data_IF_041925661038
#
_entry.id   IF_041925661038
#
_cell.length_a   1.000
_cell.length_b   1.000
_cell.length_c   1.000
_cell.angle_alpha   90.00
_cell.angle_beta   90.00
_cell.angle_gamma   90.00
#
_symmetry.space_group_name_H-M   'P 1'
#
loop_
_entity.id
_entity.type
_entity.pdbx_description
1 polymer ?
#
# COMPACT_ATOMS: atom_id res chain seq x y z
N UNK A 1 -16.23 13.59 77.62
CA UNK A 1 -16.43 12.80 76.15
C UNK A 1 -17.03 13.44 75.39
N UNK A 2 -15.76 13.59 74.82
CA UNK A 2 -15.69 14.24 73.24
C UNK A 2 -15.33 13.34 71.67
N UNK A 3 -16.28 12.79 71.15
CA UNK A 3 -16.46 12.18 70.18
C UNK A 3 -15.98 13.03 68.79
N UNK A 4 -14.67 12.89 68.46
CA UNK A 4 -13.93 13.50 67.24
C UNK A 4 -14.17 12.46 66.05
N UNK A 5 -15.21 12.95 65.28
CA UNK A 5 -15.30 12.43 64.20
C UNK A 5 -14.56 12.75 62.69
N UNK A 6 -13.48 11.94 62.35
CA UNK A 6 -12.79 12.35 60.80
C UNK A 6 -13.46 11.93 59.82
N UNK A 7 -13.54 12.88 59.34
CA UNK A 7 -14.12 13.02 57.67
C UNK A 7 -12.68 12.57 56.92
N UNK A 8 -12.70 11.50 56.39
CA UNK A 8 -11.74 11.19 55.32
C UNK A 8 -12.55 11.08 53.88
N UNK A 9 -12.16 12.81 53.41
CA UNK A 9 -12.48 12.91 52.09
C UNK A 9 -11.59 11.97 50.98
N UNK A 10 -12.74 11.65 50.13
CA UNK A 10 -11.69 10.42 49.45
C UNK A 10 -11.53 11.20 48.18
N UNK A 11 -10.68 11.33 47.38
CA UNK A 11 -10.66 12.26 46.18
C UNK A 11 -10.59 11.30 45.23
N UNK A 12 -11.75 10.74 44.33
CA UNK A 12 -11.47 10.44 42.95
C UNK A 12 -10.78 11.19 42.20
N UNK A 13 -9.89 10.86 41.64
CA UNK A 13 -8.85 11.58 40.36
C UNK A 13 -9.91 10.65 39.28
N UNK A 14 -10.55 11.65 38.86
CA UNK A 14 -10.93 10.94 36.80
C UNK A 14 -9.63 11.10 36.61
N UNK A 15 -9.28 9.94 35.58
CA UNK A 15 -8.38 10.07 34.94
C UNK A 15 -9.23 9.82 33.63
N UNK A 16 -9.19 11.17 32.70
CA UNK A 16 -9.62 11.36 31.58
C UNK A 16 -9.04 10.61 30.27
N UNK A 17 -8.60 9.74 30.19
CA UNK A 17 -8.77 8.65 28.74
C UNK A 17 -8.98 9.46 27.53
N UNK A 18 -7.89 10.53 27.09
CA UNK A 18 -8.34 11.27 26.30
C UNK A 18 -7.54 9.89 24.75
N UNK A 19 -8.21 9.12 24.38
CA UNK A 19 -8.37 8.34 23.10
C UNK A 19 -8.02 9.33 21.70
N UNK A 20 -7.47 9.35 21.47
CA UNK A 20 -6.97 9.68 20.32
C UNK A 20 -7.22 9.22 18.93
N UNK A 21 -8.50 9.11 18.82
CA UNK A 21 -8.77 8.71 17.45
C UNK A 21 -8.08 9.04 16.39
N UNK A 22 -6.93 8.39 15.91
CA UNK A 22 -6.59 9.06 14.62
C UNK A 22 -7.14 8.28 13.93
N UNK A 23 -8.16 8.82 13.00
CA UNK A 23 -8.94 9.09 12.04
C UNK A 23 -7.68 8.14 10.91
N UNK A 24 -7.54 6.96 10.73
CA UNK A 24 -6.66 6.73 9.37
C UNK A 24 -7.30 7.60 7.98
N UNK A 25 -6.38 7.86 7.26
CA UNK A 25 -6.98 8.17 6.18
C UNK A 25 -7.43 7.36 5.05
N UNK A 26 -8.79 7.52 5.03
CA UNK A 26 -9.54 6.82 3.99
C UNK A 26 -8.45 6.47 2.85
N UNK A 27 -8.40 5.17 2.18
CA UNK A 27 -7.74 5.10 0.69
C UNK A 27 -8.70 5.64 -0.29
N UNK A 28 -7.63 6.58 -1.11
CA UNK A 28 -8.64 7.35 -2.43
C UNK A 28 -8.74 6.70 -3.82
N UNK A 29 -9.60 6.15 -3.89
CA UNK A 29 -9.77 5.15 -5.84
C UNK A 29 -9.21 6.14 -6.53
N UNK A 30 -9.41 7.52 -6.75
CA UNK A 30 -9.53 8.42 -7.79
C UNK A 30 -7.85 8.98 -7.49
N UNK A 31 -7.60 9.42 -6.43
CA UNK A 31 -6.25 9.93 -6.23
C UNK A 31 -5.31 9.23 -6.47
N UNK A 32 -5.67 7.85 -6.14
CA UNK A 32 -5.09 6.78 -7.22
C UNK A 32 -4.53 6.63 -8.31
N UNK A 33 -5.57 6.54 -9.01
CA UNK A 33 -5.72 6.28 -10.18
C UNK A 33 -4.94 7.64 -11.00
N UNK A 34 -4.71 9.01 -10.42
CA UNK A 34 -4.18 10.43 -10.59
C UNK A 34 -2.71 9.93 -10.53
N UNK A 35 -2.19 9.16 -9.39
CA UNK A 35 -0.99 8.83 -9.08
C UNK A 35 -0.11 7.80 -9.67
N UNK A 36 -1.55 7.17 -10.55
CA UNK A 36 -0.91 5.86 -11.84
C UNK A 36 -0.58 6.70 -12.87
N UNK A 37 -0.59 7.97 -12.91
CA UNK A 37 -0.26 8.62 -14.48
C UNK A 37 0.94 8.57 -14.44
N UNK A 38 2.08 8.48 -13.23
CA UNK A 38 3.60 7.95 -13.14
C UNK A 38 3.65 6.67 -13.52
N UNK A 39 2.79 5.91 -13.45
CA UNK A 39 3.20 4.07 -13.90
C UNK A 39 3.00 3.91 -15.25
N UNK A 40 2.38 4.94 -15.88
CA UNK A 40 1.70 4.47 -17.20
C UNK A 40 2.90 4.97 -18.91
N UNK A 41 4.00 5.44 -18.81
CA UNK A 41 4.69 5.67 -19.44
C UNK A 41 5.76 4.09 -19.16
N UNK A 42 5.30 3.20 -18.34
CA UNK A 42 5.93 1.96 -18.35
C UNK A 42 5.32 0.29 -18.17
N UNK A 43 4.19 1.27 -17.65
CA UNK A 43 2.68 -0.17 -17.29
C UNK A 43 1.43 0.74 -17.57
N UNK A 44 0.78 -0.67 -18.13
CA UNK A 44 -0.79 -0.48 -18.45
C UNK A 44 -1.56 -1.22 -17.45
N UNK A 45 -2.52 -1.47 -16.85
CA UNK A 45 -3.95 -2.20 -15.98
C UNK A 45 -4.93 -1.61 -16.66
N UNK A 46 -6.13 -2.97 -16.81
CA UNK A 46 -7.53 -3.27 -17.48
C UNK A 46 -7.64 -3.62 -18.33
N UNK A 47 -8.65 -3.96 -19.07
CA UNK A 47 -9.12 -5.04 -20.18
C UNK A 47 -7.94 -5.02 -21.45
N UNK A 48 -7.47 -4.06 -21.79
CA UNK A 48 -6.91 -3.94 -22.91
C UNK A 48 -5.07 -4.27 -22.25
N UNK A 49 -4.95 -4.43 -21.42
CA UNK A 49 -3.10 -4.31 -20.68
C UNK A 49 -3.09 -5.14 -21.18
N UNK A 50 -1.15 -4.62 -21.76
CA UNK A 50 -0.45 -5.44 -22.35
C UNK A 50 0.88 -4.77 -21.69
N UNK A 51 1.57 -6.00 -21.70
CA UNK A 51 2.88 -5.43 -21.30
C UNK A 51 3.91 -4.11 -22.23
N UNK A 52 4.78 -3.59 -21.65
CA UNK A 52 5.26 -2.47 -22.06
C UNK A 52 6.31 -2.25 -21.56
N UNK A 53 7.34 -1.26 -21.68
CA UNK A 53 8.74 -1.21 -20.82
C UNK A 53 8.41 -2.04 -19.29
N UNK A 54 7.61 -2.13 -18.51
CA UNK A 54 7.04 -2.91 -17.46
C UNK A 54 5.86 -4.01 -17.69
N UNK A 55 5.95 -4.95 -17.01
CA UNK A 55 4.93 -5.83 -17.00
C UNK A 55 3.41 -4.93 -17.04
N UNK A 56 2.75 -5.70 -17.73
CA UNK A 56 1.10 -5.23 -17.28
C UNK A 56 0.60 -5.45 -15.45
N UNK A 57 -0.47 -4.44 -14.91
CA UNK A 57 -0.54 -4.50 -13.51
C UNK A 57 -2.08 -5.62 -13.49
N UNK A 58 -2.40 -6.22 -14.10
CA UNK A 58 -3.68 -6.77 -13.68
C UNK A 58 -3.50 -7.91 -12.75
N UNK A 59 -4.63 -7.88 -11.93
CA UNK A 59 -4.47 -9.01 -10.42
C UNK A 59 -2.69 -8.71 -9.88
N UNK A 60 -2.70 -7.48 -9.38
CA UNK A 60 -1.53 -7.62 -8.75
C UNK A 60 -1.81 -8.01 -6.93
N UNK A 61 -2.75 -7.62 -6.78
CA UNK A 61 -2.74 -8.29 -5.57
C UNK A 61 -3.11 -9.75 -5.37
N UNK A 62 -2.35 -10.21 -4.60
CA UNK A 62 -1.79 -11.29 -4.26
C UNK A 62 -0.88 -12.24 -5.27
N UNK A 63 -0.62 -11.47 -6.97
CA UNK A 63 0.35 -11.89 -7.61
C UNK A 63 1.82 -12.62 -7.05
N UNK A 64 2.12 -13.46 -7.55
CA UNK A 64 3.98 -13.19 -7.23
C UNK A 64 4.85 -12.59 -7.82
N UNK A 65 5.62 -12.13 -7.46
CA UNK A 65 6.76 -10.82 -8.41
C UNK A 65 7.36 -12.04 -9.18
N UNK A 66 7.45 -11.53 -10.50
CA UNK A 66 8.23 -12.09 -11.51
C UNK A 66 7.37 -12.96 -12.65
N UNK A 67 5.95 -12.61 -11.93
CA UNK A 67 5.37 -14.00 -13.00
C UNK A 67 4.12 -13.68 -13.99
N UNK A 68 4.31 -12.21 -14.27
CA UNK A 68 3.56 -11.48 -15.63
C UNK A 68 3.56 -12.17 -16.84
N UNK A 69 2.64 -12.94 -17.81
CA UNK A 69 2.47 -13.43 -18.38
C UNK A 69 3.78 -12.67 -19.78
N UNK A 70 4.39 -13.48 -20.78
CA UNK A 70 5.36 -12.92 -21.58
C UNK A 70 6.35 -11.65 -21.32
N UNK A 71 6.33 -11.29 -20.15
CA UNK A 71 7.13 -10.19 -19.53
C UNK A 71 8.84 -10.80 -19.17
N UNK A 72 10.05 -9.88 -19.82
CA UNK A 72 11.35 -10.60 -19.69
C UNK A 72 11.79 -9.99 -18.54
N UNK A 73 11.41 -10.31 -17.15
CA UNK A 73 11.64 -9.76 -15.76
C UNK A 73 13.27 -9.88 -15.90
N UNK A 74 13.83 -9.26 -14.72
CA UNK A 74 15.24 -9.21 -13.92
C UNK A 74 15.46 -10.96 -13.47
N UNK A 75 16.41 -11.54 -12.91
CA UNK A 75 16.67 -12.32 -12.39
C UNK A 75 16.00 -11.90 -10.75
N UNK A 76 16.80 -10.98 -10.56
CA UNK A 76 16.20 -10.35 -9.34
C UNK A 76 15.04 -10.25 -8.60
N UNK A 77 14.23 -9.77 -9.82
CA UNK A 77 12.80 -9.76 -9.50
C UNK A 77 11.76 -11.40 -9.67
N UNK A 78 12.72 -12.02 -10.70
CA UNK A 78 11.72 -13.68 -10.91
C UNK A 78 12.44 -14.58 -9.41
N UNK A 79 13.34 -14.14 -8.80
CA UNK A 79 14.12 -14.83 -7.53
C UNK A 79 13.90 -13.94 -6.05
N UNK A 80 12.91 -13.12 -6.28
CA UNK A 80 12.64 -12.18 -4.77
C UNK A 80 11.66 -13.24 -4.10
N UNK A 81 10.97 -13.88 -4.07
CA UNK A 81 10.07 -14.72 -3.57
C UNK A 81 8.46 -13.76 -3.10
N UNK A 82 8.44 -12.35 -3.47
CA UNK A 82 7.47 -11.65 -2.98
C UNK A 82 6.56 -11.85 -3.73
N UNK A 83 5.38 -11.91 -2.67
CA UNK A 83 4.13 -11.70 -3.49
C UNK A 83 3.12 -10.67 -3.11
N UNK A 84 2.76 -9.84 -4.19
CA UNK A 84 2.09 -8.65 -3.70
C UNK A 84 1.03 -8.58 -3.11
N UNK A 85 1.19 -7.83 -2.46
CA UNK A 85 -0.13 -7.39 -1.14
C UNK A 85 -0.06 -5.79 -0.89
N UNK A 86 -0.88 -4.89 0.14
CA UNK A 86 -0.62 -3.81 0.41
C UNK A 86 0.93 -3.86 1.21
N UNK A 87 1.00 -4.45 2.38
CA UNK A 87 2.53 -4.08 2.70
C UNK A 87 3.94 -4.34 1.90
N UNK A 88 4.16 -5.58 1.10
CA UNK A 88 4.70 -5.48 0.05
C UNK A 88 4.72 -4.48 -1.02
N UNK A 89 3.70 -4.06 -1.19
CA UNK A 89 3.99 -2.83 -2.19
C UNK A 89 4.14 -1.87 -1.82
N UNK A 90 3.92 -1.35 -0.42
CA UNK A 90 4.07 -0.16 -0.16
C UNK A 90 5.36 0.03 0.33
N UNK A 91 6.15 -1.13 0.63
CA UNK A 91 7.30 -1.16 1.07
C UNK A 91 8.82 -1.15 -0.35
N UNK A 92 8.32 -1.53 -1.44
CA UNK A 92 8.74 -1.22 -2.65
C UNK A 92 8.58 -0.54 -3.31
N UNK A 93 7.15 0.10 -3.35
CA UNK A 93 6.96 1.20 -4.41
C UNK A 93 7.81 2.99 -3.53
N UNK A 94 8.52 2.85 -2.52
CA UNK A 94 8.98 3.94 -1.66
C UNK A 94 10.32 3.57 -2.31
N UNK A 95 11.08 2.51 -2.85
CA UNK A 95 12.45 2.67 -3.24
C UNK A 95 12.81 1.09 -4.23
N UNK A 96 12.24 0.62 -5.32
CA UNK A 96 11.88 -0.61 -5.81
C UNK A 96 13.38 -1.07 -5.62
N UNK A 97 14.60 -0.47 -6.74
CA UNK A 97 16.24 -0.30 -6.50
C UNK A 97 16.44 -1.13 -4.87
N UNK A 98 16.33 -0.44 -3.63
CA UNK A 98 16.27 -1.30 -2.61
C UNK A 98 15.96 -2.19 -2.09
N UNK A 99 14.64 -2.54 -2.63
CA UNK A 99 13.81 -3.45 -2.37
C UNK A 99 14.29 -4.49 -2.94
N UNK A 100 14.63 -5.34 -4.57
CA UNK A 100 14.80 -5.33 -5.39
C UNK A 100 16.27 -5.39 -5.88
N UNK A 101 17.21 -5.38 -5.09
CA UNK A 101 18.26 -4.81 -5.89
C UNK A 101 19.02 -5.64 -6.94
N UNK A 102 19.26 -5.06 -8.50
CA UNK A 102 18.99 -5.77 -9.92
C UNK A 102 17.62 -5.53 -10.42
N UNK A 103 16.73 -4.82 -9.89
CA UNK A 103 15.81 -5.11 -10.67
C UNK A 103 16.05 -3.81 -12.18
N UNK A 104 14.89 -3.88 -13.08
CA UNK A 104 15.43 -3.74 -14.28
C UNK A 104 14.37 -1.97 -14.29
N UNK A 105 13.41 -2.09 -13.16
CA UNK A 105 12.25 -0.64 -13.24
C UNK A 105 13.10 0.45 -12.31
N UNK A 106 13.80 1.69 -12.91
CA UNK A 106 13.80 2.11 -13.44
C UNK A 106 13.20 3.36 -12.75
N UNK A 107 12.67 3.62 -11.67
CA UNK A 107 11.70 4.49 -10.97
C UNK A 107 12.34 4.48 -9.29
N UNK A 108 12.11 5.86 -9.23
CA UNK A 108 12.84 7.00 -8.12
C UNK A 108 11.82 6.08 -6.73
N UNK A 109 10.58 5.88 -7.24
CA UNK A 109 9.73 6.00 -5.85
C UNK A 109 8.83 6.55 -5.72
N UNK A 110 7.87 6.39 -4.55
CA UNK A 110 7.17 7.29 -3.96
C UNK A 110 7.38 7.78 -3.05
N UNK A 111 7.46 8.78 -2.08
CA UNK A 111 7.55 9.26 -0.33
C UNK A 111 6.33 9.35 0.53
N UNK A 112 5.42 10.13 -0.30
CA UNK A 112 4.44 10.20 0.51
C UNK A 112 3.52 9.18 1.08
N UNK A 113 3.24 8.38 2.26
CA UNK A 113 2.00 7.26 2.45
C UNK A 113 1.00 7.66 1.62
N UNK A 114 -0.16 8.44 2.20
CA UNK A 114 -0.96 8.51 1.66
C UNK A 114 -1.11 8.55 0.04
N UNK A 115 -0.35 8.64 -0.67
CA UNK A 115 -0.25 8.12 -2.61
C UNK A 115 -0.14 7.07 -2.56
N UNK A 116 1.25 6.36 -1.31
CA UNK A 116 1.88 5.26 -1.80
C UNK A 116 -0.17 3.81 -1.81
N UNK A 117 -0.73 4.53 -0.10
CA UNK A 117 -2.33 3.73 0.18
C UNK A 117 -3.21 4.29 -0.90
N UNK A 118 -3.71 5.38 -1.49
CA UNK A 118 -4.24 5.70 -2.66
C UNK A 118 -3.73 4.81 -3.81
N UNK A 119 -2.45 4.67 -4.34
CA UNK A 119 -2.27 4.35 -5.60
C UNK A 119 -2.54 2.87 -5.54
N UNK A 120 -2.19 1.60 -4.48
CA UNK A 120 -2.35 0.35 -4.04
C UNK A 120 -4.25 0.48 -3.79
N UNK A 121 -5.05 1.39 -3.44
CA UNK A 121 -6.87 1.09 -3.85
C UNK A 121 -6.95 1.27 -5.29
N UNK A 122 -6.24 1.73 -6.44
CA UNK A 122 -6.43 1.69 -7.52
C UNK A 122 -6.12 0.64 -7.66
N UNK A 123 -4.88 0.15 -7.94
CA UNK A 123 -4.40 -1.30 -8.68
C UNK A 123 -4.86 -2.28 -7.90
N UNK A 124 -5.24 -2.80 -6.82
CA UNK A 124 -5.92 -3.78 -6.09
C UNK A 124 -7.34 -4.49 -6.39
N UNK A 125 -8.21 -3.28 -6.86
CA UNK A 125 -9.02 -3.44 -7.67
C UNK A 125 -9.16 -3.91 -8.75
N UNK A 126 -8.00 -4.11 -9.77
CA UNK A 126 -8.29 -5.00 -10.73
C UNK A 126 -8.12 -6.86 -10.74
N UNK A 127 -8.56 -6.80 -11.28
CA UNK A 127 -8.41 -8.95 -11.20
C UNK A 127 -7.31 -9.11 -12.24
N UNK A 128 -7.52 -10.68 -12.36
CA UNK A 128 -6.42 -11.01 -13.71
C UNK A 128 -6.90 -10.30 -15.11
N UNK A 129 -8.04 -10.47 -15.30
CA UNK A 129 -8.30 -10.28 -16.91
C UNK A 129 -8.35 -8.85 -16.67
N UNK A 130 -8.18 -8.01 -15.81
CA UNK A 130 -8.05 -6.13 -15.81
C UNK A 130 -9.39 -5.60 -15.72
N UNK A 131 -10.70 -6.41 -15.28
CA UNK A 131 -11.78 -6.25 -14.89
C UNK A 131 -11.75 -5.82 -13.30
N UNK A 132 -13.04 -4.60 -13.07
CA UNK A 132 -12.96 -3.91 -11.85
C UNK A 132 -13.45 -5.05 -11.28
N UNK A 133 -13.00 -5.69 -9.76
CA UNK A 133 -13.57 -6.52 -8.82
C UNK A 133 -14.65 -6.10 -8.35
N UNK A 134 -16.26 -6.58 -8.09
CA UNK A 134 -17.50 -6.21 -7.55
C UNK A 134 -17.93 -6.35 -6.54
#
# INVERSE_FOLDING_TARGET
MTRTLLAVAAFIAATASFAILQKAAAQDVEKGQRSFNKCLPCHAIGPAAENKVGPELNGLDGRQAGTAANFNYSDANKNSGLVWNEATFKDYIRSPLAKIPGTKMAFAGITNPQEIEDLWAYLKQFDADGEVKK
#
